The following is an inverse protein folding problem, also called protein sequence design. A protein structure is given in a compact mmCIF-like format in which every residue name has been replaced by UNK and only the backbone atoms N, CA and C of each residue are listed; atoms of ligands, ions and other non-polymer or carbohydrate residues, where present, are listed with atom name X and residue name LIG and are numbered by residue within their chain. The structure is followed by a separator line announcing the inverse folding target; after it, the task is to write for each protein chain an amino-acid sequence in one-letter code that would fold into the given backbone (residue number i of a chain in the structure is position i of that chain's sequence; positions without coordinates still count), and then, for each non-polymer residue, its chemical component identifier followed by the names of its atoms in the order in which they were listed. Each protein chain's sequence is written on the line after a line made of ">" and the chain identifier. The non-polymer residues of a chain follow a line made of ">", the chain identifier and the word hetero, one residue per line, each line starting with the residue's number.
data_IF_396183725579
#
_entry.id   IF_396183725579
#
_cell.length_a   1.000
_cell.length_b   1.000
_cell.length_c   1.000
_cell.angle_alpha   90.00
_cell.angle_beta   90.00
_cell.angle_gamma   90.00
#
_symmetry.space_group_name_H-M   'P 1'
#
loop_
_entity.id
_entity.type
_entity.pdbx_description
1 polymer ?
#
# COMPACT_ATOMS: atom_id res chain seq x y z
N UNK A 1 10.56 3.04 24.51
CA UNK A 1 8.83 2.28 23.86
C UNK A 1 8.83 2.84 22.00
N UNK A 2 9.08 1.03 21.83
CA UNK A 2 8.51 1.37 20.29
C UNK A 2 7.77 1.76 20.24
N UNK A 3 7.58 2.15 18.83
CA UNK A 3 5.99 2.71 18.83
C UNK A 3 5.90 1.54 17.42
N UNK A 4 5.22 0.60 17.85
CA UNK A 4 4.23 -0.35 17.11
C UNK A 4 3.60 -0.26 16.81
N UNK A 5 3.63 0.09 15.04
CA UNK A 5 2.37 0.78 14.33
C UNK A 5 1.55 -0.21 14.06
N UNK A 6 1.64 -1.26 14.03
CA UNK A 6 0.96 -2.23 13.75
C UNK A 6 0.97 -3.42 14.89
N UNK A 7 0.11 -3.17 15.91
CA UNK A 7 0.23 -4.44 17.18
C UNK A 7 0.36 -5.27 16.96
N UNK A 8 1.62 -5.92 17.33
CA UNK A 8 1.68 -7.50 17.20
C UNK A 8 2.35 -8.18 15.96
N UNK A 9 2.47 -7.31 14.94
CA UNK A 9 3.37 -7.75 13.26
C UNK A 9 4.67 -8.68 13.95
N UNK A 10 4.36 -9.85 13.49
CA UNK A 10 6.44 -10.02 13.75
C UNK A 10 6.72 -10.24 11.79
N UNK A 11 5.82 -10.64 10.92
CA UNK A 11 6.51 -11.31 10.28
C UNK A 11 5.51 -10.62 8.68
N UNK A 12 6.46 -9.92 7.66
CA UNK A 12 5.13 -9.64 6.72
C UNK A 12 6.57 -10.07 5.41
N UNK A 13 5.43 -10.48 4.22
CA UNK A 13 6.19 -10.71 2.83
C UNK A 13 5.04 -10.59 1.90
N UNK A 14 5.62 -10.68 0.64
CA UNK A 14 4.83 -10.56 -0.59
C UNK A 14 5.59 -11.61 -1.29
N UNK A 15 4.49 -12.57 -1.16
CA UNK A 15 4.64 -13.63 -2.90
C UNK A 15 4.96 -13.50 -4.45
N UNK A 16 5.95 -13.86 -4.29
CA UNK A 16 6.43 -14.10 -6.01
C UNK A 16 5.25 -14.51 -6.68
N UNK A 17 4.89 -13.88 -8.34
CA UNK A 17 3.94 -13.87 -8.20
C UNK A 17 3.95 -13.80 -9.94
N UNK A 18 3.02 -13.29 -10.79
CA UNK A 18 2.89 -12.87 -12.52
C UNK A 18 1.77 -11.88 -12.37
N UNK A 19 2.23 -10.85 -12.58
CA UNK A 19 1.30 -9.36 -13.19
C UNK A 19 1.88 -8.80 -13.64
N UNK A 20 0.89 -7.64 -14.51
CA UNK A 20 1.40 -7.15 -15.23
C UNK A 20 2.32 -5.61 -13.95
N UNK A 21 3.73 -4.69 -14.66
CA UNK A 21 3.96 -3.59 -13.89
C UNK A 21 3.29 -2.58 -13.91
N UNK A 22 3.41 -1.84 -12.67
CA UNK A 22 2.55 -0.56 -12.55
C UNK A 22 3.55 0.51 -12.72
N UNK A 23 3.40 1.16 -13.40
CA UNK A 23 5.01 2.40 -12.74
C UNK A 23 3.88 3.56 -12.45
N UNK A 24 4.34 4.07 -11.21
CA UNK A 24 4.23 5.14 -10.61
C UNK A 24 5.13 6.72 -9.79
N UNK A 25 4.58 7.44 -10.85
CA UNK A 25 6.30 8.09 -10.31
C UNK A 25 7.09 7.76 -10.44
N UNK A 26 8.24 7.39 -9.39
CA UNK A 26 9.74 6.90 -9.50
C UNK A 26 9.66 5.23 -9.15
N UNK A 27 8.03 5.03 -8.84
CA UNK A 27 8.01 4.02 -8.00
C UNK A 27 7.61 2.82 -9.48
N UNK A 28 7.77 1.45 -9.49
CA UNK A 28 7.18 0.25 -10.20
C UNK A 28 7.25 -1.05 -9.68
N UNK A 29 5.80 -1.26 -9.57
CA UNK A 29 4.73 -2.53 -8.90
C UNK A 29 4.45 -3.49 -9.64
N UNK A 30 3.80 -4.65 -8.81
CA UNK A 30 3.15 -5.61 -9.62
C UNK A 30 1.24 -4.92 -9.14
N UNK A 31 0.72 -5.31 -10.32
CA UNK A 31 -0.51 -4.59 -10.77
C UNK A 31 -1.79 -5.30 -9.51
N UNK A 32 -1.10 -6.69 -9.60
CA UNK A 32 -1.30 -7.56 -8.17
C UNK A 32 -0.50 -8.73 -7.74
N UNK A 33 -1.06 -8.53 -6.61
CA UNK A 33 0.51 -9.73 -5.68
C UNK A 33 -0.36 -9.61 -4.11
N UNK A 34 0.15 -11.14 -3.93
CA UNK A 34 -0.50 -11.67 -2.15
C UNK A 34 0.55 -10.90 -1.13
N UNK A 35 0.35 -10.62 0.00
CA UNK A 35 1.09 -10.39 0.97
C UNK A 35 0.28 -11.14 1.85
N UNK A 36 1.64 -11.79 2.82
CA UNK A 36 1.44 -12.65 4.16
C UNK A 36 2.08 -11.42 4.88
N UNK A 37 1.05 -11.53 6.45
CA UNK A 37 1.49 -11.36 7.43
C UNK A 37 1.54 -12.26 8.71
N UNK A 38 2.35 -12.38 9.77
CA UNK A 38 1.80 -13.02 11.29
C UNK A 38 2.07 -11.87 12.05
N UNK A 39 1.04 -12.33 13.00
CA UNK A 39 0.94 -12.07 14.07
C UNK A 39 1.17 -12.68 15.28
N UNK A 40 1.76 -12.07 16.70
CA UNK A 40 1.66 -12.82 17.68
C UNK A 40 1.07 -11.77 18.80
N UNK A 41 0.30 -13.04 19.57
CA UNK A 41 -0.62 -12.34 20.57
C UNK A 41 0.06 -12.45 21.91
N UNK A 42 0.62 -11.37 22.21
CA UNK A 42 1.27 -10.98 23.33
C UNK A 42 1.01 -12.08 25.05
N UNK A 43 -0.56 -12.11 24.86
CA UNK A 43 -1.09 -12.90 25.79
C UNK A 43 -0.74 -14.46 26.16
N UNK A 44 -1.26 -14.90 24.65
CA UNK A 44 -1.41 -16.11 24.18
C UNK A 44 -0.40 -16.94 23.78
N UNK A 45 0.46 -16.09 23.56
CA UNK A 45 1.66 -16.43 22.66
C UNK A 45 1.42 -17.42 21.58
N UNK A 46 0.48 -17.31 20.95
CA UNK A 46 -0.12 -17.63 19.81
C UNK A 46 0.28 -17.03 18.37
N UNK A 47 0.14 -17.37 17.26
CA UNK A 47 0.28 -16.92 16.26
C UNK A 47 -0.21 -16.43 14.82
N UNK A 48 -1.10 -16.08 14.49
CA UNK A 48 -2.05 -16.49 13.32
C UNK A 48 -1.44 -15.31 12.25
N UNK A 49 -2.11 -15.90 10.79
CA UNK A 49 -1.73 -15.13 9.82
C UNK A 49 -2.97 -14.46 9.05
N UNK A 50 -2.64 -13.91 8.37
CA UNK A 50 -3.69 -12.64 7.35
C UNK A 50 -2.52 -12.44 6.22
N UNK A 51 -3.36 -13.07 5.26
CA UNK A 51 -3.30 -13.22 3.32
C UNK A 51 -4.50 -11.69 3.04
N UNK A 52 -3.50 -10.33 2.37
CA UNK A 52 -4.13 -9.61 1.49
C UNK A 52 -3.48 -9.72 0.02
N UNK A 53 -4.55 -10.12 -0.58
CA UNK A 53 -4.43 -10.01 -2.36
C UNK A 53 -4.96 -8.28 -2.72
N UNK A 54 -3.27 -7.33 -2.73
CA UNK A 54 -3.94 -6.25 -3.47
C UNK A 54 -3.67 -5.84 -4.65
N UNK A 55 -4.49 -5.33 -5.53
CA UNK A 55 -4.65 -4.60 -6.35
C UNK A 55 -3.74 -3.07 -6.63
N UNK A 56 -3.24 -2.85 -7.35
CA UNK A 56 -2.20 -1.34 -7.46
C UNK A 56 -3.15 -0.45 -8.89
N UNK A 57 -3.38 0.44 -8.73
CA UNK A 57 -3.68 1.22 -9.81
C UNK A 57 -2.73 2.71 -10.36
N UNK A 58 -2.74 2.53 -11.92
CA UNK A 58 -2.23 3.48 -12.35
C UNK A 58 -1.19 4.46 -11.72
N UNK A 59 -2.28 5.10 -10.67
CA UNK A 59 -2.04 6.38 -10.07
C UNK A 59 -1.18 5.75 -8.89
N UNK A 60 -0.77 4.50 -8.46
CA UNK A 60 -0.04 4.08 -7.27
C UNK A 60 -0.72 3.61 -6.05
N UNK A 61 -2.55 3.74 -6.22
CA UNK A 61 -3.44 3.61 -5.23
C UNK A 61 -3.19 2.02 -4.19
N UNK A 62 -3.30 1.56 -3.90
CA UNK A 62 -2.91 0.41 -3.82
C UNK A 62 -4.75 -0.32 -2.69
N UNK A 63 -5.34 -0.67 -3.63
CA UNK A 63 -6.87 -1.51 -3.73
C UNK A 63 -6.90 -2.87 -2.55
N UNK A 64 -7.67 -3.39 -1.54
CA UNK A 64 -8.07 -4.57 -1.54
C UNK A 64 -8.74 -5.31 -2.02
N UNK A 65 -8.08 -6.39 -2.55
CA UNK A 65 -9.20 -7.38 -3.44
C UNK A 65 -9.62 -8.88 -2.51
N UNK A 66 -9.07 -8.92 -1.98
CA UNK A 66 -9.00 -10.34 -1.24
C UNK A 66 -8.56 -10.86 0.33
N UNK A 67 -9.12 -10.50 1.35
CA UNK A 67 -8.75 -10.89 2.55
C UNK A 67 -8.63 -12.15 3.17
N UNK A 68 -8.11 -13.00 3.45
CA UNK A 68 -8.16 -14.42 4.48
C UNK A 68 -7.19 -14.06 5.40
N UNK A 69 -7.76 -14.75 6.75
CA UNK A 69 -7.44 -14.33 7.78
C UNK A 69 -7.56 -16.09 8.14
N UNK A 70 -6.41 -16.69 8.71
CA UNK A 70 -5.77 -18.21 9.12
C UNK A 70 -5.87 -17.71 10.39
N UNK A 71 -7.18 -18.26 11.85
CA UNK A 71 -6.96 -17.94 13.00
C UNK A 71 -5.44 -18.49 13.75
N UNK A 72 -5.35 -18.42 15.00
CA UNK A 72 -4.18 -18.97 15.96
C UNK A 72 -4.14 -20.21 15.73
N UNK A 73 -2.49 -20.29 15.70
CA UNK A 73 -1.78 -21.59 15.45
C UNK A 73 -1.21 -21.16 16.96
N UNK A 74 -0.91 -22.72 17.31
CA UNK A 74 0.74 -22.86 18.32
C UNK A 74 1.91 -22.30 17.22
N UNK A 75 3.03 -21.39 18.70
CA UNK A 75 4.43 -21.59 18.21
C UNK A 75 5.11 -22.26 17.56
N UNK A 76 4.62 -23.54 18.20
CA UNK A 76 4.94 -25.12 17.64
C UNK A 76 4.75 -25.71 16.49
N UNK A 77 5.59 -25.56 15.30
CA UNK A 77 5.42 -25.37 13.90
C UNK A 77 4.85 -27.54 13.87
N UNK A 78 4.95 -27.75 14.89
CA UNK A 78 4.56 -29.59 14.79
C UNK A 78 2.64 -29.38 14.77
N UNK A 79 1.85 -28.91 15.57
CA UNK A 79 0.66 -28.71 15.43
C UNK A 79 -0.09 -28.25 13.73
N UNK A 80 -0.71 -28.60 13.44
CA UNK A 80 -1.51 -27.91 12.23
C UNK A 80 -2.55 -27.71 12.42
N UNK A 81 -3.23 -28.31 13.23
CA UNK A 81 -4.34 -27.57 13.88
C UNK A 81 -4.74 -25.58 14.22
N UNK A 82 -5.25 -25.48 13.17
CA UNK A 82 -5.27 -24.12 13.70
C UNK A 82 -7.10 -23.65 14.68
N UNK A 83 -6.91 -22.60 15.35
CA UNK A 83 -8.14 -22.37 16.23
C UNK A 83 -9.17 -21.27 15.62
N UNK A 84 -10.62 -21.00 15.64
CA UNK A 84 -11.34 -20.15 14.59
C UNK A 84 -10.46 -18.72 14.74
N UNK A 85 -10.97 -17.71 13.87
CA UNK A 85 -10.41 -16.26 13.75
C UNK A 85 -11.82 -15.21 14.87
N UNK A 86 -10.89 -14.95 15.71
CA UNK A 86 -11.50 -14.66 17.02
C UNK A 86 -11.64 -13.01 16.76
N UNK A 87 -12.46 -12.24 17.51
CA UNK A 87 -13.15 -11.03 16.67
C UNK A 87 -12.40 -9.92 17.20
N UNK A 88 -11.73 -9.67 17.74
CA UNK A 88 -10.49 -8.91 17.94
C UNK A 88 -9.50 -9.16 17.17
N UNK A 89 -9.23 -10.23 16.09
CA UNK A 89 -8.49 -10.23 14.80
C UNK A 89 -8.87 -9.54 13.72
N UNK A 90 -10.11 -10.14 13.96
CA UNK A 90 -11.12 -9.02 12.53
C UNK A 90 -10.74 -7.16 12.94
N UNK A 91 -10.70 -6.92 14.08
CA UNK A 91 -10.76 -5.51 14.38
C UNK A 91 -9.61 -4.82 14.22
N UNK A 92 -8.23 -5.25 14.42
CA UNK A 92 -6.99 -5.38 14.05
C UNK A 92 -6.97 -4.90 12.65
N UNK A 93 -7.41 -6.06 11.67
CA UNK A 93 -6.86 -5.82 10.21
C UNK A 93 -8.12 -4.62 9.53
N UNK A 94 -9.71 -4.13 10.10
CA UNK A 94 -10.20 -2.96 10.01
C UNK A 94 -9.48 -1.86 10.54
N UNK A 95 -9.04 -1.83 11.71
CA UNK A 95 -8.42 -0.78 12.59
C UNK A 95 -6.97 -0.61 11.51
N UNK A 96 -6.35 -0.98 11.30
CA UNK A 96 -4.71 -0.95 10.63
C UNK A 96 -4.82 -1.37 9.25
N UNK A 97 -5.90 -1.23 8.22
CA UNK A 97 -5.86 -1.45 7.32
C UNK A 97 -5.40 -0.64 5.92
N UNK A 98 -5.18 0.64 6.42
CA UNK A 98 -4.91 1.48 5.33
C UNK A 98 -3.27 1.40 5.16
N UNK A 99 -2.39 0.91 7.24
CA UNK A 99 -1.42 1.21 7.24
C UNK A 99 -0.86 -0.61 6.43
N UNK A 100 -2.02 -1.47 6.61
CA UNK A 100 -1.36 -2.98 6.37
C UNK A 100 -1.34 -2.74 4.33
N UNK A 101 -2.29 -2.11 4.03
CA UNK A 101 -2.00 -1.78 2.72
C UNK A 101 -0.75 -1.20 2.02
N UNK A 102 -0.59 -0.05 2.81
CA UNK A 102 0.71 0.84 2.71
C UNK A 102 2.17 -0.25 2.60
N UNK A 103 1.89 -0.90 3.90
CA UNK A 103 3.12 -1.69 3.88
C UNK A 103 3.01 -2.85 2.88
N UNK A 104 2.31 -3.33 2.65
CA UNK A 104 1.77 -4.36 1.59
C UNK A 104 2.79 -3.46 -0.08
N UNK A 105 2.36 -2.40 -0.50
CA UNK A 105 2.70 -2.25 -1.33
C UNK A 105 4.27 -2.05 -1.62
N UNK A 106 4.76 -1.27 -0.33
CA UNK A 106 6.05 -1.04 0.12
C UNK A 106 6.73 -1.93 0.04
N UNK A 107 6.37 -3.06 0.68
CA UNK A 107 6.95 -4.51 0.59
C UNK A 107 7.16 -5.09 -1.10
N UNK A 108 6.27 -4.64 -1.50
CA UNK A 108 6.07 -5.07 -2.98
C UNK A 108 7.13 -4.13 -3.87
N UNK A 109 7.65 -3.02 -3.59
CA UNK A 109 8.65 -2.35 -4.36
C UNK A 109 9.77 -2.44 -3.97
N UNK A 110 9.86 -2.47 -2.26
CA UNK A 110 11.58 -3.19 -2.12
C UNK A 110 11.91 -4.61 -2.13
N UNK A 111 10.91 -5.31 -2.22
CA UNK A 111 11.86 -6.81 -1.99
C UNK A 111 11.21 -7.41 -3.89
N UNK A 112 10.58 -6.93 -4.55
CA UNK A 112 10.30 -7.31 -5.95
C UNK A 112 10.97 -6.42 -7.02
N UNK A 113 11.26 -7.23 -7.74
CA UNK A 113 11.99 -6.23 -8.92
C UNK A 113 10.91 -7.37 -10.22
N UNK A 114 10.85 -6.92 -11.72
CA UNK A 114 10.24 -7.22 -12.48
C UNK A 114 11.61 -8.52 -13.56
N UNK A 115 10.98 -10.10 -13.52
CA UNK A 115 12.36 -10.26 -14.39
C UNK A 115 11.78 -11.16 -15.24
N UNK A 116 12.21 -10.91 -16.95
CA UNK A 116 11.99 -11.43 -17.95
C UNK A 116 12.21 -13.09 -18.18
N UNK A 117 11.83 -13.73 -18.21
CA UNK A 117 12.57 -15.54 -18.43
C UNK A 117 11.59 -15.92 -20.07
N UNK A 118 11.66 -16.49 -20.69
CA UNK A 118 11.22 -17.71 -21.92
C UNK A 118 10.23 -18.30 -21.14
N UNK A 119 9.55 -18.04 -21.98
CA UNK A 119 8.07 -19.20 -21.50
C UNK A 119 8.44 -20.72 -21.08
N UNK A 120 9.27 -21.04 -22.26
CA UNK A 120 9.77 -22.44 -22.55
C UNK A 120 10.52 -22.69 -21.66
N UNK A 121 11.32 -21.76 -20.57
CA UNK A 121 12.16 -22.18 -19.84
C UNK A 121 11.76 -21.90 -18.47
N UNK A 122 10.73 -21.50 -17.87
CA UNK A 122 9.64 -21.24 -17.13
C UNK A 122 9.85 -22.59 -16.26
N UNK A 123 10.48 -22.70 -15.00
CA UNK A 123 10.21 -23.92 -14.24
C UNK A 123 10.70 -23.22 -12.87
N UNK A 124 10.37 -23.73 -11.88
CA UNK A 124 10.80 -23.37 -10.24
C UNK A 124 12.38 -23.36 -10.32
N UNK A 125 13.16 -24.08 -11.44
CA UNK A 125 14.71 -24.33 -11.19
C UNK A 125 15.40 -22.88 -11.91
N UNK A 126 14.85 -23.22 -13.16
CA UNK A 126 15.24 -22.00 -13.73
C UNK A 126 15.20 -20.58 -13.15
N UNK A 127 13.94 -20.49 -12.76
CA UNK A 127 13.82 -18.75 -11.88
C UNK A 127 15.00 -19.02 -10.31
N UNK A 128 14.95 -20.02 -10.39
CA UNK A 128 16.11 -20.46 -8.92
C UNK A 128 18.06 -19.79 -9.70
N UNK A 129 17.87 -20.22 -10.93
CA UNK A 129 19.08 -19.96 -11.75
C UNK A 129 19.17 -18.68 -11.86
N UNK A 130 18.52 -17.99 -12.19
CA UNK A 130 18.29 -15.91 -12.59
C UNK A 130 18.75 -15.56 -11.65
N UNK A 131 18.02 -16.00 -10.40
CA UNK A 131 18.70 -15.29 -9.42
C UNK A 131 19.98 -15.31 -8.90
N UNK A 132 20.19 -16.44 -8.71
CA UNK A 132 21.58 -16.62 -8.53
C UNK A 132 22.86 -15.57 -9.65
N UNK A 133 22.36 -15.24 -10.48
CA UNK A 133 23.27 -13.94 -11.54
C UNK A 133 22.81 -13.04 -10.95
N UNK A 134 21.42 -12.63 -11.08
CA UNK A 134 20.93 -11.14 -10.21
C UNK A 134 21.77 -10.55 -9.17
N UNK A 135 22.03 -11.62 -8.18
CA UNK A 135 22.35 -11.75 -6.66
C UNK A 135 24.19 -11.69 -7.16
N UNK A 136 24.49 -11.97 -7.83
CA UNK A 136 26.48 -11.76 -8.18
C UNK A 136 26.56 -10.50 -8.89
N UNK A 137 25.61 -9.88 -8.97
CA UNK A 137 25.48 -7.96 -9.45
C UNK A 137 25.17 -7.92 -11.05
N UNK A 138 25.34 -9.26 -11.34
CA UNK A 138 24.80 -9.31 -13.29
C UNK A 138 23.48 -8.71 -13.24
N UNK A 139 23.64 -7.45 -14.39
CA UNK A 139 22.37 -6.87 -14.41
C UNK A 139 22.07 -7.15 -15.74
N UNK A 140 20.90 -8.18 -15.66
CA UNK A 140 20.31 -8.68 -17.16
C UNK A 140 19.43 -7.38 -17.74
N UNK A 141 20.08 -6.68 -18.51
CA UNK A 141 19.92 -5.65 -19.98
C UNK A 141 18.43 -5.39 -18.98
N UNK A 142 18.94 -4.23 -18.54
CA UNK A 142 18.02 -2.61 -18.70
C UNK A 142 17.62 -2.67 -20.03
N UNK A 143 16.29 -2.77 -20.92
CA UNK A 143 15.65 -2.33 -22.22
C UNK A 143 14.05 -2.44 -21.29
N UNK A 144 13.91 -1.21 -21.75
CA UNK A 144 12.44 -0.73 -21.92
C UNK A 144 11.39 -2.01 -22.45
N UNK A 145 10.16 -2.42 -21.87
CA UNK A 145 9.37 -3.28 -21.92
C UNK A 145 8.28 -2.76 -21.82
N UNK A 146 7.37 -2.22 -22.93
CA UNK A 146 6.04 -2.37 -23.14
C UNK A 146 5.00 -3.48 -23.04
N UNK A 147 3.91 -3.76 -22.57
CA UNK A 147 3.01 -4.71 -22.47
C UNK A 147 2.64 -5.90 -23.45
N UNK A 148 2.01 -6.80 -22.41
CA UNK A 148 1.15 -7.41 -21.71
C UNK A 148 1.70 -9.29 -21.90
N UNK A 149 1.82 -9.99 -20.41
CA UNK A 149 1.64 -11.30 -20.30
C UNK A 149 2.35 -12.23 -20.85
N UNK A 150 3.05 -11.94 -22.47
CA UNK A 150 3.88 -12.74 -22.98
C UNK A 150 4.71 -11.45 -23.86
N UNK A 151 5.56 -11.33 -23.39
CA UNK A 151 6.80 -10.66 -24.44
C UNK A 151 6.98 -10.57 -25.95
N UNK A 152 6.54 -10.88 -26.93
CA UNK A 152 6.92 -11.22 -28.09
C UNK A 152 8.24 -10.63 -28.68
N UNK A 153 9.12 -11.63 -28.56
CA UNK A 153 10.51 -11.00 -28.95
C UNK A 153 11.21 -11.91 -30.13
N UNK A 154 12.38 -11.01 -30.43
CA UNK A 154 13.72 -12.26 -31.41
C UNK A 154 14.48 -12.61 -30.30
N UNK A 155 14.87 -14.01 -30.41
CA UNK A 155 16.16 -14.37 -29.89
C UNK A 155 17.43 -13.75 -30.55
N UNK A 156 18.83 -13.64 -30.24
CA UNK A 156 19.85 -13.34 -30.91
C UNK A 156 20.30 -14.17 -31.92
N UNK A 157 19.26 -14.77 -32.26
CA UNK A 157 19.80 -15.70 -33.33
C UNK A 157 17.95 -15.87 -34.30
N UNK A 158 17.47 -15.06 -34.17
CA UNK A 158 16.33 -14.28 -35.09
C UNK A 158 15.13 -15.07 -34.68
N UNK A 159 15.04 -16.51 -34.10
CA UNK A 159 13.95 -16.91 -33.80
C UNK A 159 12.50 -16.19 -33.01
N UNK A 160 11.83 -16.39 -33.21
CA UNK A 160 10.23 -15.68 -32.24
C UNK A 160 10.87 -16.60 -30.94
N UNK A 161 10.14 -15.56 -30.03
CA UNK A 161 10.07 -16.24 -28.67
C UNK A 161 9.56 -15.31 -27.49
N UNK A 162 8.66 -16.21 -26.65
CA UNK A 162 7.29 -15.72 -26.16
C UNK A 162 8.09 -15.39 -24.76
N UNK A 163 8.10 -14.54 -24.26
CA UNK A 163 8.80 -14.38 -22.83
C UNK A 163 7.39 -14.01 -21.54
N UNK A 164 7.82 -14.27 -20.34
CA UNK A 164 6.85 -14.36 -19.56
C UNK A 164 7.54 -13.21 -18.78
N UNK A 165 6.70 -12.38 -17.98
CA UNK A 165 7.06 -11.62 -16.76
C UNK A 165 6.81 -12.00 -15.37
N UNK A 166 7.60 -12.24 -14.40
CA UNK A 166 8.12 -12.52 -13.21
C UNK A 166 8.48 -11.26 -12.12
N UNK A 167 7.69 -11.56 -11.26
CA UNK A 167 8.02 -10.90 -10.07
C UNK A 167 8.95 -11.87 -8.96
N UNK A 168 10.30 -11.65 -9.62
CA UNK A 168 11.18 -12.44 -8.36
C UNK A 168 11.47 -11.59 -7.52
N UNK A 169 11.64 -11.64 -6.31
CA UNK A 169 11.93 -10.86 -4.79
C UNK A 169 12.56 -12.10 -3.98
N UNK A 170 12.64 -11.47 -2.84
CA UNK A 170 13.36 -11.49 -1.88
C UNK A 170 12.36 -12.57 -1.19
N UNK A 171 12.15 -13.80 -1.23
CA UNK A 171 11.62 -15.07 -0.47
C UNK A 171 11.68 -14.75 0.92
N UNK A 172 12.99 -15.04 1.64
CA UNK A 172 13.20 -14.47 2.88
C UNK A 172 12.19 -12.99 3.28
N UNK A 173 11.14 -13.42 4.72
CA UNK A 173 10.78 -12.06 4.84
C UNK A 173 11.73 -11.01 5.90
N UNK A 174 11.13 -9.53 5.75
CA UNK A 174 12.04 -8.71 6.38
C UNK A 174 12.24 -9.70 7.75
N UNK A 175 13.55 -9.14 7.87
CA UNK A 175 14.21 -8.99 9.34
C UNK A 175 13.26 -7.74 9.93
N UNK A 176 12.98 -8.17 11.57
CA UNK A 176 12.51 -7.36 12.15
C UNK A 176 13.54 -5.92 12.71
N UNK A 177 14.38 -5.69 11.79
CA UNK A 177 15.24 -4.48 12.18
C UNK A 177 13.98 -3.82 10.94
N UNK A 178 14.32 -4.05 9.83
CA UNK A 178 13.62 -3.92 8.48
C UNK A 178 12.13 -3.34 8.44
N UNK A 179 11.78 -4.55 9.20
CA UNK A 179 10.31 -4.35 9.18
C UNK A 179 10.01 -2.72 10.20
N UNK A 180 10.96 -3.10 11.56
CA UNK A 180 10.60 -1.73 12.34
C UNK A 180 10.98 -0.18 10.95
N UNK A 181 11.96 -0.33 10.39
CA UNK A 181 12.54 0.69 9.75
C UNK A 181 11.64 1.11 8.65
N UNK A 182 10.16 0.21 7.96
CA UNK A 182 9.75 0.37 6.94
C UNK A 182 8.50 0.90 7.38
N UNK A 183 8.12 0.42 8.67
CA UNK A 183 6.72 0.78 9.59
C UNK A 183 7.12 2.29 10.12
N UNK A 184 8.17 2.56 10.54
CA UNK A 184 8.31 3.67 11.04
C UNK A 184 8.18 5.21 9.30
N UNK A 185 8.94 4.28 8.34
CA UNK A 185 8.48 5.32 6.99
C UNK A 185 7.08 5.11 6.60
N UNK A 186 6.35 4.10 7.10
CA UNK A 186 4.64 4.49 6.71
C UNK A 186 4.00 5.22 7.82
N UNK A 187 4.56 5.19 9.30
CA UNK A 187 4.02 5.79 10.68
C UNK A 187 4.41 7.41 10.57
N UNK A 188 5.45 7.61 9.72
CA UNK A 188 6.10 8.90 9.43
C UNK A 188 5.20 8.79 7.99
N UNK A 189 3.85 9.73 8.36
CA UNK A 189 2.74 9.93 7.14
C UNK A 189 3.32 9.86 6.01
N UNK A 190 3.41 8.78 4.70
CA UNK A 190 3.58 9.64 3.13
C UNK A 190 3.12 10.76 3.50
N UNK A 191 3.90 11.60 3.69
CA UNK A 191 3.10 13.32 3.65
C UNK A 191 3.38 13.23 2.10
N UNK A 192 2.21 12.98 0.57
CA UNK A 192 2.12 13.51 -0.23
C UNK A 192 2.72 14.83 -0.40
N UNK A 193 4.15 15.22 -1.11
CA UNK A 193 4.39 16.27 -1.14
C UNK A 193 3.61 17.20 -1.71
N UNK A 194 3.07 18.17 -0.90
CA UNK A 194 2.72 19.25 -1.60
C UNK A 194 3.51 19.87 -2.62
N UNK A 195 3.44 18.78 -4.12
CA UNK A 195 3.53 19.40 -5.20
C UNK A 195 2.70 20.85 -5.88
N UNK A 196 2.94 21.43 -6.88
CA UNK A 196 2.48 22.23 -7.27
C UNK A 196 0.91 21.92 -8.66
N UNK A 197 1.25 20.93 -9.01
CA UNK A 197 0.59 19.89 -9.72
C UNK A 197 -0.47 19.21 -8.75
N UNK A 198 -0.43 18.98 -7.30
CA UNK A 198 -1.84 18.14 -6.40
C UNK A 198 -2.37 19.63 -6.23
N UNK A 199 -1.79 20.20 -6.07
CA UNK A 199 -2.55 21.80 -5.57
C UNK A 199 -3.40 22.11 -6.89
N UNK A 200 -3.02 22.18 -8.07
CA UNK A 200 -4.01 22.46 -9.06
C UNK A 200 -4.83 21.83 -9.10
N UNK A 201 -4.91 20.32 -9.03
CA UNK A 201 -5.99 19.60 -9.23
C UNK A 201 -6.78 19.26 -8.12
N UNK A 202 -6.16 20.02 -6.54
CA UNK A 202 -7.48 20.25 -5.44
C UNK A 202 -8.17 21.63 -5.79
N UNK A 203 -7.24 22.42 -7.14
CA UNK A 203 -8.35 23.68 -7.29
C UNK A 203 -9.32 23.02 -8.17
N UNK A 204 -8.96 22.32 -8.80
CA UNK A 204 -9.93 21.90 -10.16
C UNK A 204 -11.04 21.43 -9.95
N UNK A 205 -10.58 19.77 -8.57
CA UNK A 205 -12.36 19.66 -7.87
C UNK A 205 -12.74 20.46 -7.21
N UNK A 206 -12.47 21.47 -6.50
CA UNK A 206 -12.88 22.33 -5.45
C UNK A 206 -13.75 23.50 -6.29
N UNK A 207 -13.34 24.06 -7.26
CA UNK A 207 -14.20 24.72 -8.39
C UNK A 207 -15.32 24.25 -9.29
N UNK A 208 -15.14 22.83 -9.54
CA UNK A 208 -16.38 22.14 -10.31
C UNK A 208 -17.32 22.23 -10.19
N UNK A 209 -18.30 22.48 -10.59
CA UNK A 209 -19.70 22.98 -10.93
C UNK A 209 -20.35 21.95 -9.59
N UNK A 210 -19.98 20.28 -10.18
CA UNK A 210 -20.54 19.05 -9.08
C UNK A 210 -20.24 19.18 -7.31
N UNK A 211 -18.53 19.74 -7.26
CA UNK A 211 -18.28 20.48 -5.70
C UNK A 211 -19.39 21.67 -4.90
N UNK A 212 -20.10 22.25 -6.01
CA UNK A 212 -20.68 23.63 -5.47
C UNK A 212 -22.44 23.43 -5.42
N UNK A 213 -22.84 22.41 -5.99
CA UNK A 213 -24.04 21.84 -6.39
C UNK A 213 -24.20 21.38 -4.59
N UNK A 214 -23.56 20.85 -4.13
CA UNK A 214 -23.76 20.32 -2.41
C UNK A 214 -23.19 21.35 -1.60
N UNK A 215 -22.87 22.25 -1.67
CA UNK A 215 -22.10 23.36 -1.25
C UNK A 215 -20.96 22.51 -0.25
N UNK A 216 -20.57 21.72 0.06
CA UNK A 216 -19.38 21.25 -0.12
C UNK A 216 -18.00 20.60 -0.47
N UNK A 217 -17.38 21.66 -1.05
CA UNK A 217 -16.24 21.41 -1.97
C UNK A 217 -15.27 20.53 -1.36
N UNK A 218 -15.10 21.06 0.08
CA UNK A 218 -13.74 20.45 0.48
C UNK A 218 -13.90 18.56 0.52
N UNK A 219 -15.02 18.62 0.87
CA UNK A 219 -15.69 17.10 0.84
C UNK A 219 -15.83 16.43 -0.62
N UNK A 220 -15.82 17.51 -1.68
CA UNK A 220 -15.57 16.20 -2.79
C UNK A 220 -14.05 16.39 -2.94
N UNK A 221 -13.09 17.15 -2.59
CA UNK A 221 -11.62 17.26 -2.30
C UNK A 221 -10.96 15.84 -1.69
N UNK A 222 -11.60 15.47 -0.91
CA UNK A 222 -11.42 13.97 0.46
C UNK A 222 -11.76 13.13 -0.75
N UNK A 223 -13.24 12.88 -1.00
CA UNK A 223 -13.31 11.59 -1.68
C UNK A 223 -12.99 11.55 -3.26
N UNK A 224 -12.62 13.00 -4.10
CA UNK A 224 -11.83 12.18 -5.32
C UNK A 224 -10.26 12.12 -4.75
N UNK A 225 -9.59 12.73 -3.84
CA UNK A 225 -8.60 12.72 -3.73
C UNK A 225 -7.94 10.95 -2.95
N UNK A 226 -9.16 10.41 -2.63
CA UNK A 226 -8.93 9.93 -1.31
C UNK A 226 -8.27 9.84 -0.54
N UNK A 227 -8.19 11.18 0.00
CA UNK A 227 -7.62 11.97 1.50
C UNK A 227 -8.15 11.18 2.89
N UNK A 228 -7.19 10.50 3.73
CA UNK A 228 -7.44 9.67 4.36
C UNK A 228 -8.35 10.29 5.80
N UNK A 229 -8.76 12.03 5.72
CA UNK A 229 -9.09 12.59 6.30
C UNK A 229 -9.83 14.13 6.25
N UNK A 230 -11.10 14.37 6.53
CA UNK A 230 -11.65 15.59 6.29
C UNK A 230 -10.27 17.07 6.60
N UNK A 231 -9.88 16.52 7.63
CA UNK A 231 -8.99 17.90 7.81
C UNK A 231 -7.28 17.87 6.93
N UNK A 232 -7.41 16.23 6.42
CA UNK A 232 -5.82 16.40 5.26
C UNK A 232 -6.63 17.14 4.14
N UNK A 233 -8.15 17.17 3.79
CA UNK A 233 -8.57 18.06 2.85
C UNK A 233 -8.68 19.28 2.85
N UNK A 234 -8.94 19.75 3.87
CA UNK A 234 -8.90 21.18 4.68
C UNK A 234 -7.56 21.46 4.37
N UNK A 235 -6.53 21.11 4.71
CA UNK A 235 -5.41 21.98 5.03
C UNK A 235 -5.06 21.59 3.29
N UNK A 236 -5.42 20.64 2.61
CA UNK A 236 -5.15 21.11 0.98
C UNK A 236 -5.93 22.29 0.37
N UNK A 237 -6.93 22.65 1.04
CA UNK A 237 -7.60 23.50 0.32
C UNK A 237 -6.74 24.97 0.98
N UNK A 238 -6.86 24.47 2.16
CA UNK A 238 -5.89 26.03 2.65
C UNK A 238 -4.28 26.38 2.11
N UNK A 239 -4.17 25.62 2.00
CA UNK A 239 -2.39 25.26 1.25
C UNK A 239 -2.62 25.60 -0.60
N UNK A 240 -4.07 25.18 -1.11
CA UNK A 240 -3.90 26.19 -2.56
C UNK A 240 -4.66 27.38 -2.74
N UNK A 241 -5.28 27.57 -1.55
CA UNK A 241 -5.56 29.22 -1.15
C UNK A 241 -4.68 29.83 -0.85
N UNK A 242 -3.57 29.72 -0.04
CA UNK A 242 -2.55 29.89 -0.21
C UNK A 242 -2.00 30.51 -0.89
N UNK A 243 -1.28 29.24 -1.92
CA UNK A 243 -0.63 29.37 -3.39
C UNK A 243 -1.76 30.28 -4.51
N UNK A 244 -3.13 30.74 -4.13
CA UNK A 244 -4.13 31.68 -5.17
C UNK A 244 -4.43 31.24 -5.87
N UNK A 245 -4.47 29.82 -5.83
CA UNK A 245 -5.75 28.88 -6.77
C UNK A 245 -6.89 28.75 -6.84
N UNK A 246 -7.38 29.01 -5.52
CA UNK A 246 -8.63 29.29 -4.67
C UNK A 246 -9.09 30.19 -4.06
N UNK A 247 -9.96 30.94 -4.25
CA UNK A 247 -10.64 32.52 -3.46
C UNK A 247 -10.33 31.82 -2.22
N UNK A 248 -10.49 33.71 -1.41
CA UNK A 248 -9.94 33.12 0.29
C UNK A 248 -11.58 33.19 0.82
N UNK A 249 -11.49 32.62 1.51
CA UNK A 249 -12.18 32.58 2.62
C UNK A 249 -12.80 33.54 2.73
N UNK A 250 -14.99 34.17 2.64
CA UNK A 250 -15.09 34.84 3.22
C UNK A 250 -15.34 34.88 4.61
N UNK A 251 -14.93 35.53 5.80
CA UNK A 251 -14.95 35.78 7.14
C UNK A 251 -16.87 35.42 7.76
N UNK A 252 -16.19 34.22 8.15
CA UNK A 252 -17.94 34.15 8.56
C UNK A 252 -17.89 34.87 9.83
N UNK A 253 -19.03 35.22 10.11
CA UNK A 253 -19.88 35.98 11.24
C UNK A 253 -19.35 34.76 12.14
N UNK A 254 -18.34 35.16 13.04
CA UNK A 254 -18.48 33.59 14.17
C UNK A 254 -19.15 33.97 15.33
N UNK A 255 -20.63 33.73 15.23
CA UNK A 255 -21.49 33.30 16.32
C UNK A 255 -20.99 32.58 17.53
N UNK A 256 -20.39 33.70 18.85
CA UNK A 256 -19.38 33.28 19.73
C UNK A 256 -20.48 33.13 20.60
N UNK A 257 -21.71 31.92 20.34
CA UNK A 257 -22.66 31.88 21.54
C UNK A 257 -21.95 30.65 22.47
N UNK A 258 -21.28 31.33 23.31
CA UNK A 258 -20.82 30.71 24.82
C UNK A 258 -22.12 30.18 25.28
N UNK A 259 -22.47 29.17 25.63
CA UNK A 259 -23.68 28.34 25.99
C UNK A 259 -22.44 28.06 27.45
N UNK A 260 -22.32 28.76 28.63
CA UNK A 260 -22.13 28.16 29.89
C UNK A 260 -23.08 27.33 30.37
N UNK A 261 -22.31 26.08 30.07
CA UNK A 261 -23.10 24.61 30.94
C UNK A 261 -22.80 25.06 32.54
N UNK A 262 -24.20 25.69 32.98
CA UNK A 262 -24.26 25.85 34.34
C UNK A 262 -24.30 24.21 35.47
N UNK A 263 -23.34 24.01 35.74
CA UNK A 263 -23.30 22.75 36.85
C UNK A 263 -24.12 22.48 37.66
N UNK A 264 -25.00 21.39 37.00
CA UNK A 264 -26.01 21.23 38.15
C UNK A 264 -25.44 20.17 38.92
N UNK A 265 -25.37 20.36 40.40
CA UNK A 265 -24.84 20.09 41.44
C UNK A 265 -26.37 18.76 41.93
N UNK A 266 -25.60 17.85 42.24
CA UNK A 266 -26.40 16.47 42.61
C UNK A 266 -25.73 16.84 44.16
N UNK A 267 -26.55 16.37 45.24
CA UNK A 267 -26.69 16.26 46.26
C UNK A 267 -26.36 14.64 46.45
#
# INVERSE_FOLDING_TARGET
>A
MTLDLIPGLKVASVEPGQSEPVSFGEFVAPESFSTWFVFSDEKTKKEWDLFLTVTVSKLGTPKLFRVEILGNRSSNLLEPDREGVERWQLKVVEQYRAQLLSLALRLAIETRWPTVMLCREYSLENSALSRSLTNAGITQNQRVLEHPSTITGTLPNGEPADFVRFWDGNREPLTAKQLIELQKLIGTKIRKKITPELLARVAEIYNSDGSQLGGKPTLAVQTELNCTSYRTAQDYVAMARKAGLIPPTTPGKVTTGKTTKKGKGSK
#
